data_IF_513606880067
#
_entry.id   IF_513606880067
#
_cell.length_a   1.000
_cell.length_b   1.000
_cell.length_c   1.000
_cell.angle_alpha   90.00
_cell.angle_beta   90.00
_cell.angle_gamma   90.00
#
_symmetry.space_group_name_H-M   'P 1'
#
loop_
_entity.id
_entity.type
_entity.pdbx_description
1 polymer ?
#
# COMPACT_ATOMS: atom_id res chain seq x y z
N UNK A 1 5.48 -12.88 6.83
CA UNK A 1 5.15 -11.65 6.05
C UNK A 1 3.78 -11.78 5.54
N UNK A 2 2.96 -10.43 5.42
CA UNK A 2 1.44 -10.70 5.20
C UNK A 2 1.68 -11.22 3.44
N UNK A 3 0.59 -11.70 2.86
CA UNK A 3 0.53 -12.47 1.69
C UNK A 3 -0.04 -11.25 0.54
N UNK A 4 0.57 -11.11 -0.53
CA UNK A 4 -0.15 -9.80 -1.19
C UNK A 4 -1.52 -10.33 -1.36
N UNK A 5 -1.61 -11.71 -1.66
CA UNK A 5 -3.14 -12.45 -1.87
C UNK A 5 -4.13 -11.42 -0.75
N UNK A 6 -4.33 -11.50 0.95
CA UNK A 6 -5.05 -11.17 1.44
C UNK A 6 -5.59 -9.84 1.18
N UNK A 7 -4.41 -8.54 0.62
CA UNK A 7 -4.39 -7.35 0.45
C UNK A 7 -5.93 -7.01 -0.71
N UNK A 8 -5.64 -8.17 -2.13
CA UNK A 8 -6.17 -7.94 -3.38
C UNK A 8 -7.41 -8.33 -3.06
N UNK A 9 -7.60 -9.23 -2.63
CA UNK A 9 -9.41 -9.86 -2.46
C UNK A 9 -10.05 -9.19 -1.08
N UNK A 10 -9.39 -8.71 0.25
CA UNK A 10 -9.97 -7.90 0.82
C UNK A 10 -10.47 -5.98 0.72
N UNK A 11 -8.73 -5.81 -0.23
CA UNK A 11 -9.76 -4.17 -0.50
C UNK A 11 -9.66 -3.82 -2.04
N UNK A 12 -9.83 -4.94 -3.31
CA UNK A 12 -10.00 -4.74 -4.37
C UNK A 12 -8.42 -4.84 -5.03
N UNK A 13 -7.40 -4.69 -4.12
CA UNK A 13 -6.22 -3.89 -4.81
C UNK A 13 -5.55 -4.72 -5.90
N UNK A 14 -5.28 -3.85 -6.97
CA UNK A 14 -4.26 -4.72 -8.24
C UNK A 14 -2.54 -5.08 -6.90
N UNK A 15 -2.26 -5.93 -8.36
CA UNK A 15 -0.82 -6.64 -7.65
C UNK A 15 0.21 -5.50 -7.37
N UNK A 16 0.23 -4.43 -7.94
CA UNK A 16 0.89 -3.27 -7.75
C UNK A 16 0.84 -2.49 -6.83
N UNK A 17 -0.41 -1.80 -6.50
CA UNK A 17 -1.21 -0.85 -5.22
C UNK A 17 -0.74 -2.21 -3.96
N UNK A 18 -1.29 -3.61 -4.07
CA UNK A 18 -0.68 -3.87 -2.83
C UNK A 18 0.61 -3.99 -2.51
N UNK A 19 1.65 -4.19 -3.41
CA UNK A 19 3.15 -3.97 -3.29
C UNK A 19 3.14 -2.34 -2.70
N UNK A 20 3.06 -1.66 -3.31
CA UNK A 20 2.67 -0.11 -2.43
C UNK A 20 2.03 -0.11 -1.09
N UNK A 21 1.14 -0.92 -0.98
CA UNK A 21 0.96 -0.90 0.31
C UNK A 21 1.52 -1.39 1.06
N UNK A 22 2.27 -2.61 1.18
CA UNK A 22 2.91 -2.99 2.13
C UNK A 22 4.57 -2.47 2.29
N UNK A 23 5.06 -2.02 1.50
CA UNK A 23 6.34 -0.67 1.57
C UNK A 23 6.10 0.27 2.40
N UNK A 24 4.98 0.48 2.46
CA UNK A 24 4.05 2.00 3.01
C UNK A 24 4.26 1.43 4.74
N UNK A 25 3.75 0.34 4.77
CA UNK A 25 3.55 -0.54 5.80
C UNK A 25 4.98 -0.76 6.83
N UNK A 26 5.68 -0.88 6.25
CA UNK A 26 7.23 -1.45 6.39
C UNK A 26 7.74 0.37 6.52
N UNK A 27 7.40 1.17 6.35
CA UNK A 27 7.49 2.23 7.03
C UNK A 27 8.74 3.46 5.95
N UNK A 28 8.28 2.66 4.66
CA UNK A 28 9.04 3.18 3.43
C UNK A 28 8.28 4.45 2.82
N UNK A 29 9.02 5.66 2.91
CA UNK A 29 8.13 6.93 2.52
C UNK A 29 8.02 6.78 0.39
N UNK A 30 7.54 7.65 0.48
CA UNK A 30 7.34 7.81 -1.51
C UNK A 30 8.20 7.47 -2.25
N UNK A 31 9.88 7.72 -1.86
CA UNK A 31 10.84 7.78 -2.60
C UNK A 31 11.52 5.96 -2.17
N UNK A 32 11.56 5.91 -1.57
CA UNK A 32 11.84 4.70 -1.26
C UNK A 32 11.13 3.28 -1.20
N UNK A 33 9.85 3.65 -1.19
CA UNK A 33 8.87 2.75 -1.93
C UNK A 33 9.22 3.00 -3.63
N UNK A 34 9.15 4.45 -4.29
CA UNK A 34 9.58 4.04 -5.63
C UNK A 34 11.32 3.88 -6.29
N UNK A 35 12.22 3.28 -5.10
CA UNK A 35 13.21 2.45 -5.12
C UNK A 35 12.95 1.22 -5.65
N UNK A 36 12.21 0.74 -4.28
CA UNK A 36 12.17 -0.67 -3.27
C UNK A 36 11.11 -1.23 -4.73
N UNK A 37 10.48 -0.43 -5.32
CA UNK A 37 9.38 -1.19 -6.39
C UNK A 37 10.05 -0.68 -7.54
N UNK A 38 11.05 -0.65 -8.31
CA UNK A 38 11.27 0.21 -9.31
C UNK A 38 10.86 0.81 -10.32
N UNK A 39 9.98 1.64 -9.73
CA UNK A 39 9.36 2.81 -10.79
C UNK A 39 9.41 4.26 -10.50
N UNK A 40 9.02 5.34 -11.03
CA UNK A 40 9.17 6.61 -11.11
C UNK A 40 8.07 7.24 -9.54
N UNK A 41 8.67 8.33 -8.77
CA UNK A 41 7.98 8.55 -7.66
C UNK A 41 6.20 9.15 -8.19
N UNK A 42 5.85 9.57 -9.53
CA UNK A 42 5.28 9.95 -10.03
C UNK A 42 3.83 8.52 -9.95
N UNK A 43 4.14 7.31 -10.54
CA UNK A 43 4.05 6.20 -10.44
C UNK A 43 3.20 5.94 -9.13
N UNK A 44 4.44 5.83 -8.28
CA UNK A 44 3.93 5.72 -7.35
C UNK A 44 2.73 6.90 -6.07
N UNK A 45 3.14 8.02 -6.60
CA UNK A 45 1.44 8.69 -6.09
C UNK A 45 0.45 8.68 -6.65
N UNK A 46 0.45 7.98 -8.24
CA UNK A 46 -0.52 7.50 -8.79
C UNK A 46 -1.03 6.59 -8.06
N UNK A 47 -0.57 5.38 -8.20
CA UNK A 47 -0.91 4.05 -7.20
C UNK A 47 -1.72 4.49 -5.92
N UNK A 48 -0.77 4.84 -5.21
CA UNK A 48 -0.96 5.80 -3.55
C UNK A 48 -2.55 6.53 -3.66
N UNK A 49 -2.58 7.19 -4.94
CA UNK A 49 -4.35 7.69 -5.12
C UNK A 49 -5.29 6.78 -5.75
N UNK A 50 -4.76 5.66 -6.37
CA UNK A 50 -6.01 4.71 -6.62
C UNK A 50 -6.46 4.10 -5.53
N UNK A 51 -5.28 3.64 -4.50
CA UNK A 51 -5.49 2.84 -2.80
C UNK A 51 -6.13 3.72 -2.17
N UNK A 52 -5.90 4.59 -2.02
CA UNK A 52 -6.76 5.77 -1.16
C UNK A 52 -8.35 5.83 -1.83
N UNK A 53 -8.41 6.06 -3.28
CA UNK A 53 -9.91 5.55 -3.57
C UNK A 53 -10.22 4.20 -3.38
N UNK A 54 -9.57 3.26 -3.50
CA UNK A 54 -10.28 1.92 -3.07
C UNK A 54 -10.65 1.53 -1.79
N UNK A 55 -9.64 1.95 -0.86
CA UNK A 55 -9.30 1.90 0.53
C UNK A 55 -10.60 2.96 1.26
N UNK A 56 -10.91 4.23 0.64
CA UNK A 56 -11.84 5.68 1.19
C UNK A 56 -10.93 5.92 1.96
N UNK A 57 -9.75 5.83 2.67
CA UNK A 57 -8.68 6.53 3.34
C UNK A 57 -8.23 7.59 2.97
N UNK A 58 -7.75 8.58 3.24
CA UNK A 58 -7.43 9.99 2.30
C UNK A 58 -6.23 10.25 3.02
N UNK A 59 -5.54 9.41 4.00
CA UNK A 59 -3.82 9.62 4.79
C UNK A 59 -3.20 8.53 4.39
N UNK A 60 -1.96 8.71 4.28
CA UNK A 60 -0.57 7.66 4.44
C UNK A 60 -1.08 6.51 6.10
N UNK A 61 -1.07 7.59 6.73
CA UNK A 61 -1.06 6.63 8.15
C UNK A 61 -2.48 6.02 8.67
N UNK A 62 -3.50 6.46 7.77
CA UNK A 62 -4.97 5.83 8.01
C UNK A 62 -5.31 4.48 7.03
N UNK A 63 -4.29 4.73 5.97
CA UNK A 63 -4.05 3.25 4.99
C UNK A 63 -3.31 2.58 6.03
N UNK A 64 -2.36 2.89 6.81
CA UNK A 64 -1.09 2.24 7.19
C UNK A 64 -2.05 1.00 8.54
N UNK A 65 -3.23 2.13 9.34
CA UNK A 65 -3.53 1.67 10.48
C UNK A 65 -4.67 0.83 9.90
N UNK A 66 -5.07 1.06 9.11
CA UNK A 66 -6.02 0.10 8.02
C UNK A 66 -5.66 -1.21 7.41
N UNK A 67 -4.49 -1.46 7.57
CA UNK A 67 -3.38 -1.98 6.76
C UNK A 67 -2.65 -3.07 8.24
N UNK A 68 -2.83 -2.76 8.94
CA UNK A 68 -2.41 -3.32 10.13
C UNK A 68 -3.50 -3.63 11.29
N UNK A 69 -4.82 -3.28 11.30
CA UNK A 69 -5.88 -3.40 11.53
C UNK A 69 -6.70 -4.98 10.49
N UNK A 70 -6.21 -5.59 9.11
CA UNK A 70 -6.36 -6.39 8.29
C UNK A 70 -5.46 -7.32 8.33
N UNK A 71 -4.31 -6.88 9.08
CA UNK A 71 -2.89 -7.98 9.22
C UNK A 71 -2.81 -8.14 10.42
N UNK A 72 -3.06 -9.23 10.95
CA UNK A 72 -2.55 -9.72 12.28
C UNK A 72 -0.88 -9.39 12.54
N UNK A 73 -0.63 -8.89 13.45
CA UNK A 73 0.66 -8.55 13.61
C UNK A 73 1.06 -9.80 14.48
N UNK A 74 1.43 -10.79 13.95
CA UNK A 74 1.54 -11.77 14.55
C UNK A 74 3.06 -12.35 14.09
#
# INVERSE_FOLDING_TARGET
MPAVGTLRTALDLTPAEARLAIALQAGDDIGEAATRLNISPETVRKQLKAVFAKTGVRRQSDLIALLGNLLPSA
#
